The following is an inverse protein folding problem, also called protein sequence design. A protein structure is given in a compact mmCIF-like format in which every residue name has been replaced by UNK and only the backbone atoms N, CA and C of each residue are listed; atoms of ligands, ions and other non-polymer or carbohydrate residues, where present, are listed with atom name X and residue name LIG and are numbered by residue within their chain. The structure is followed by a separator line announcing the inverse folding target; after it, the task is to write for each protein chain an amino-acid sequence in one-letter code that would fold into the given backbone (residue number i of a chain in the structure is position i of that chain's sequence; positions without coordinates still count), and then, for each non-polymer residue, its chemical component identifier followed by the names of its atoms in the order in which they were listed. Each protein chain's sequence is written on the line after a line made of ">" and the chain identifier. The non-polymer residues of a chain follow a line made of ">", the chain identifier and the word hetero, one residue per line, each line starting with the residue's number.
data_IF_759747138749
#
_entry.id   IF_759747138749
#
_cell.length_a   1.000
_cell.length_b   1.000
_cell.length_c   1.000
_cell.angle_alpha   90.00
_cell.angle_beta   90.00
_cell.angle_gamma   90.00
#
_symmetry.space_group_name_H-M   'P 1'
#
loop_
_entity.id
_entity.type
_entity.pdbx_description
1 polymer ?
#
# COMPACT_ATOMS: atom_id res chain seq x y z
N UNK A 1 42.32 52.31 30.35
CA UNK A 1 41.32 50.37 30.15
C UNK A 1 40.37 50.58 28.65
N UNK A 2 40.74 50.33 27.63
CA UNK A 2 40.10 50.63 26.50
C UNK A 2 38.65 49.76 26.11
N UNK A 3 37.97 50.89 26.15
CA UNK A 3 36.32 50.48 26.22
C UNK A 3 35.96 49.63 24.69
N UNK A 4 37.21 49.87 23.52
CA UNK A 4 36.51 49.19 22.58
C UNK A 4 37.36 47.56 22.77
N UNK A 5 37.92 47.08 23.65
CA UNK A 5 38.41 45.59 24.10
C UNK A 5 37.31 45.61 24.85
N UNK A 6 37.01 46.12 25.83
CA UNK A 6 35.30 45.31 26.73
C UNK A 6 34.29 45.28 25.58
N UNK A 7 34.09 45.91 24.85
CA UNK A 7 32.62 45.94 23.83
C UNK A 7 33.12 44.37 23.22
N UNK A 8 34.72 44.55 22.16
CA UNK A 8 34.25 42.94 21.88
C UNK A 8 34.23 41.59 22.65
N UNK A 9 34.38 41.40 23.52
CA UNK A 9 34.65 40.69 25.02
C UNK A 9 33.04 40.02 25.36
N UNK A 10 32.21 41.23 25.78
CA UNK A 10 30.75 41.01 25.84
C UNK A 10 30.27 40.67 24.45
N UNK A 11 30.81 41.27 23.22
CA UNK A 11 29.64 40.30 22.02
C UNK A 11 30.11 39.14 21.44
N UNK A 12 31.40 38.87 22.08
CA UNK A 12 31.63 37.68 21.87
C UNK A 12 30.93 36.52 22.70
N UNK A 13 30.83 36.76 24.08
CA UNK A 13 30.56 36.18 24.87
C UNK A 13 28.96 36.00 24.90
N UNK A 14 28.37 37.14 24.42
CA UNK A 14 26.50 36.89 23.86
C UNK A 14 26.46 35.65 22.77
N UNK A 15 27.30 36.23 21.80
CA UNK A 15 27.44 34.81 20.56
C UNK A 15 27.16 33.40 20.84
N UNK A 16 28.58 33.20 21.78
CA UNK A 16 28.54 31.61 21.88
C UNK A 16 27.98 31.01 22.59
N UNK A 17 26.79 31.76 23.76
CA UNK A 17 25.84 31.25 24.40
C UNK A 17 24.32 31.36 23.91
N UNK A 18 24.20 32.37 22.60
CA UNK A 18 23.22 32.26 21.18
C UNK A 18 23.58 30.88 20.67
N UNK A 19 24.57 30.75 19.97
CA UNK A 19 24.83 29.78 19.51
C UNK A 19 24.87 28.40 20.07
N UNK A 20 25.32 28.25 21.25
CA UNK A 20 24.93 26.78 22.29
C UNK A 20 23.90 26.70 22.81
N UNK A 21 23.12 27.58 22.73
CA UNK A 21 21.43 27.77 23.09
C UNK A 21 20.85 26.97 21.97
N UNK A 22 21.47 27.37 20.61
CA UNK A 22 20.30 26.51 19.51
C UNK A 22 20.74 25.28 19.17
N UNK A 23 22.16 25.06 19.38
CA UNK A 23 22.90 23.56 19.07
C UNK A 23 22.02 22.57 20.34
N UNK A 24 22.07 23.45 21.37
CA UNK A 24 21.19 22.29 22.47
C UNK A 24 19.79 22.32 21.89
N UNK A 25 18.93 23.29 21.47
CA UNK A 25 17.96 23.20 21.16
C UNK A 25 17.57 21.79 20.12
N UNK A 26 18.70 22.20 19.40
CA UNK A 26 18.44 20.82 18.20
C UNK A 26 18.66 19.51 18.63
N UNK A 27 19.55 19.50 19.16
CA UNK A 27 20.38 18.03 19.86
C UNK A 27 18.88 17.39 20.82
N UNK A 28 18.10 18.47 21.56
CA UNK A 28 17.04 17.67 22.23
C UNK A 28 15.87 16.97 20.78
N UNK A 29 15.95 18.02 19.91
CA UNK A 29 14.46 17.85 18.71
C UNK A 29 14.86 16.29 17.92
N UNK A 30 16.26 16.25 17.99
CA UNK A 30 16.67 14.89 17.28
C UNK A 30 16.00 13.99 18.36
N UNK A 31 16.06 13.70 19.54
CA UNK A 31 15.97 13.11 20.52
C UNK A 31 14.49 12.57 20.82
N UNK A 32 13.69 13.87 20.58
CA UNK A 32 11.98 13.64 20.70
C UNK A 32 11.72 12.79 19.84
N UNK A 33 12.36 13.24 18.25
CA UNK A 33 11.81 12.83 17.21
C UNK A 33 12.16 10.97 16.85
N UNK A 34 13.27 10.64 17.46
CA UNK A 34 14.13 9.30 17.21
C UNK A 34 13.03 8.10 18.92
N UNK A 35 12.45 9.12 19.61
CA UNK A 35 11.57 8.55 20.60
C UNK A 35 10.65 8.52 19.98
N UNK A 36 9.74 9.05 19.40
CA UNK A 36 7.98 9.20 18.43
C UNK A 36 8.00 8.00 18.04
N UNK A 37 9.91 8.27 17.03
CA UNK A 37 9.51 7.24 15.45
C UNK A 37 9.50 5.84 16.07
N UNK A 38 10.35 5.34 17.79
CA UNK A 38 10.46 4.14 18.09
C UNK A 38 9.25 3.79 18.58
N UNK A 39 8.60 4.69 19.40
CA UNK A 39 7.04 4.27 20.08
C UNK A 39 6.36 4.44 18.90
N UNK A 40 6.06 4.58 17.74
CA UNK A 40 5.27 4.17 16.51
C UNK A 40 5.25 3.15 16.12
N UNK A 41 6.81 2.84 15.55
CA UNK A 41 7.50 1.46 15.29
C UNK A 41 6.93 0.39 16.12
N UNK A 42 6.83 0.37 17.78
CA UNK A 42 6.37 -0.78 18.60
C UNK A 42 4.75 -0.62 18.04
N UNK A 43 4.16 0.46 18.31
CA UNK A 43 2.80 0.52 18.33
C UNK A 43 2.50 -0.65 16.37
N UNK A 44 3.01 0.22 15.55
CA UNK A 44 2.55 -0.74 14.49
C UNK A 44 3.29 -2.55 14.11
N UNK A 45 4.36 -2.44 15.30
CA UNK A 45 4.20 -4.37 15.95
C UNK A 45 3.22 -4.93 16.23
N UNK A 46 3.09 -3.89 17.05
CA UNK A 46 1.73 -4.45 17.84
C UNK A 46 0.72 -4.93 17.14
N UNK A 47 -0.04 -3.85 16.32
CA UNK A 47 -1.18 -3.34 15.63
C UNK A 47 -0.78 -4.43 14.86
N UNK A 48 -0.09 -4.62 13.65
CA UNK A 48 0.03 -4.94 12.55
C UNK A 48 0.54 -7.13 12.81
N UNK A 49 1.25 -7.17 13.59
CA UNK A 49 1.57 -8.26 13.85
C UNK A 49 2.77 -9.01 12.96
N UNK A 50 3.50 -8.28 13.38
CA UNK A 50 5.23 -8.03 12.63
C UNK A 50 5.12 -7.57 11.11
N UNK A 51 4.33 -6.86 10.11
CA UNK A 51 4.29 -6.42 9.05
C UNK A 51 5.92 -5.13 8.73
N UNK A 52 7.02 -5.94 8.20
CA UNK A 52 7.86 -5.29 8.13
C UNK A 52 7.09 -5.28 6.15
N UNK A 53 7.81 -3.21 6.23
CA UNK A 53 7.82 -2.95 5.17
C UNK A 53 8.98 -3.21 4.31
N UNK A 54 8.98 -4.39 3.73
CA UNK A 54 10.29 -4.87 2.99
C UNK A 54 10.14 -5.16 1.66
N UNK A 55 10.38 -4.21 0.63
CA UNK A 55 10.56 -4.48 -0.46
C UNK A 55 9.00 -4.31 -1.68
N UNK A 56 9.24 -4.02 -3.07
CA UNK A 56 8.33 -3.35 -3.62
C UNK A 56 7.82 -4.72 -4.51
N UNK A 57 6.77 -4.83 -3.91
CA UNK A 57 6.06 -6.83 -4.19
C UNK A 57 4.88 -5.50 -5.29
N UNK A 58 5.10 -5.18 -6.13
CA UNK A 58 4.16 -5.08 -7.24
C UNK A 58 3.99 -6.43 -8.16
N UNK A 59 3.51 -7.24 -8.38
CA UNK A 59 3.11 -8.67 -9.36
C UNK A 59 3.05 -7.82 -11.03
N UNK A 60 3.42 -8.15 -11.67
CA UNK A 60 3.64 -8.21 -12.99
C UNK A 60 3.82 -9.17 -13.74
N UNK A 61 2.23 -8.83 -15.21
CA UNK A 61 2.66 -9.45 -16.19
C UNK A 61 2.79 -8.98 -17.63
N UNK A 62 3.52 -8.55 -18.26
CA UNK A 62 3.37 -8.09 -19.41
C UNK A 62 3.25 -6.69 -19.17
N UNK A 63 1.85 -5.91 -20.02
CA UNK A 63 1.38 -4.85 -19.88
C UNK A 63 0.52 -4.50 -18.49
N UNK A 64 0.80 -5.69 -18.12
CA UNK A 64 -0.45 -6.06 -16.76
C UNK A 64 0.13 -5.45 -15.26
N UNK A 65 -0.40 -5.04 -14.30
CA UNK A 65 0.47 -4.89 -13.33
C UNK A 65 -0.60 -4.62 -12.08
N UNK A 66 -0.54 -4.88 -10.85
CA UNK A 66 -0.95 -4.47 -9.57
C UNK A 66 -0.51 -3.68 -8.52
N UNK A 67 -0.95 -2.99 -7.75
CA UNK A 67 0.12 -2.59 -6.46
C UNK A 67 0.74 -2.95 -5.55
N UNK A 68 0.05 -3.93 -5.16
CA UNK A 68 0.47 -4.66 -3.96
C UNK A 68 0.19 -6.77 -4.08
N UNK A 69 1.36 -6.94 -3.58
CA UNK A 69 0.87 -8.73 -3.65
C UNK A 69 -0.10 -9.15 -2.52
N UNK A 70 -0.08 -8.14 -1.49
CA UNK A 70 -0.91 -8.85 -0.57
C UNK A 70 -2.08 -7.05 0.13
N UNK A 71 -3.11 -7.40 0.33
CA UNK A 71 -3.90 -6.32 0.63
C UNK A 71 -4.78 -6.94 1.89
N UNK A 72 -5.46 -5.87 2.67
CA UNK A 72 -6.00 -6.09 3.98
C UNK A 72 -7.93 -6.35 3.31
N UNK A 73 -8.85 -7.11 4.14
CA UNK A 73 -10.09 -6.30 3.66
C UNK A 73 -10.55 -5.00 3.67
N UNK A 74 -11.04 -4.42 3.09
CA UNK A 74 -11.15 -2.95 2.77
C UNK A 74 -10.79 -2.36 1.67
N UNK A 75 -9.45 -2.44 1.08
CA UNK A 75 -8.50 -2.09 0.58
C UNK A 75 -8.87 -1.87 -0.81
N UNK A 76 -8.56 -0.56 -2.04
CA UNK A 76 -8.83 -0.79 -2.78
C UNK A 76 -7.35 -1.51 -3.88
N UNK A 77 -7.52 -2.41 -4.54
CA UNK A 77 -6.59 -2.84 -5.38
C UNK A 77 -6.72 -2.34 -6.82
N UNK A 78 -5.42 -1.98 -7.07
CA UNK A 78 -5.09 -0.86 -8.51
C UNK A 78 -4.30 -1.86 -9.70
N UNK A 79 -5.56 -1.96 -10.65
CA UNK A 79 -4.76 -2.52 -11.90
C UNK A 79 -4.52 -1.60 -13.03
N UNK A 80 -3.27 -1.79 -12.97
CA UNK A 80 -2.61 -1.03 -14.39
C UNK A 80 -2.52 -2.09 -15.26
N UNK A 81 -2.56 -1.10 -16.64
CA UNK A 81 -2.62 -2.00 -17.64
C UNK A 81 -1.62 -1.03 -18.57
N UNK A 82 -0.56 -0.47 -19.00
CA UNK A 82 0.02 0.11 -19.96
C UNK A 82 1.41 -0.45 -21.06
N UNK A 83 1.02 0.14 -21.99
CA UNK A 83 2.18 -0.60 -23.15
C UNK A 83 1.26 -1.59 -23.73
N UNK A 84 -0.11 -2.01 -23.80
CA UNK A 84 -0.95 -2.83 -24.16
C UNK A 84 -0.31 -2.87 -26.38
N UNK A 85 -0.06 -4.40 -26.12
CA UNK A 85 0.21 -4.31 -27.78
C UNK A 85 -0.95 -3.55 -28.57
N UNK A 86 -0.31 -3.25 -30.06
CA UNK A 86 -2.14 -3.17 -31.17
C UNK A 86 -2.34 -4.95 -31.18
N UNK A 87 -1.89 -5.59 -30.82
CA UNK A 87 -2.21 -7.15 -31.49
C UNK A 87 -2.90 -7.53 -29.88
N UNK A 88 -3.05 -7.05 -28.73
CA UNK A 88 -3.50 -7.94 -27.40
C UNK A 88 -4.89 -7.34 -27.45
N UNK A 89 -5.56 -8.74 -27.55
CA UNK A 89 -7.26 -8.37 -27.31
C UNK A 89 -7.89 -9.54 -26.28
N UNK A 90 -8.40 -9.59 -25.68
CA UNK A 90 -8.71 -10.57 -24.90
C UNK A 90 -9.39 -10.49 -23.77
N UNK A 91 -9.54 -10.61 -22.84
CA UNK A 91 -10.03 -10.15 -21.27
C UNK A 91 -9.23 -10.50 -20.20
N UNK A 92 -9.22 -9.77 -18.91
CA UNK A 92 -8.86 -9.91 -17.74
C UNK A 92 -9.91 -11.18 -17.07
N UNK A 93 -9.90 -11.94 -16.25
CA UNK A 93 -10.35 -12.28 -15.53
C UNK A 93 -10.14 -12.49 -13.65
N UNK A 94 -10.54 -11.99 -12.69
CA UNK A 94 -10.40 -11.65 -11.20
C UNK A 94 -10.74 -13.11 -10.86
N UNK A 95 -10.08 -13.72 -10.19
CA UNK A 95 -10.68 -15.12 -9.64
C UNK A 95 -10.37 -15.45 -7.95
N UNK A 96 -11.66 -15.14 -7.61
CA UNK A 96 -11.86 -15.13 -6.04
C UNK A 96 -11.41 -16.56 -5.15
N UNK A 97 -11.03 -17.08 -4.23
CA UNK A 97 -10.91 -17.91 -3.52
C UNK A 97 -12.19 -18.69 -3.07
N UNK A 98 -12.91 -19.86 -3.29
CA UNK A 98 -13.72 -20.54 -3.09
C UNK A 98 -13.33 -21.40 -1.83
N UNK A 99 -12.26 -22.31 -2.15
CA UNK A 99 -11.23 -22.93 -1.30
C UNK A 99 -9.65 -23.14 -1.91
N UNK A 100 -9.35 -23.96 -0.93
CA UNK A 100 -7.59 -24.31 -1.60
C UNK A 100 -7.29 -24.14 -3.16
N UNK A 101 -8.45 -24.71 -3.42
CA UNK A 101 -8.26 -24.99 -4.95
C UNK A 101 -9.14 -25.15 -5.98
N UNK A 102 -10.01 -24.37 -5.49
CA UNK A 102 -11.43 -23.86 -6.61
C UNK A 102 -11.24 -22.37 -6.86
N UNK A 103 -11.47 -21.65 -7.72
CA UNK A 103 -11.56 -20.21 -8.27
C UNK A 103 -13.05 -20.34 -8.45
N UNK A 104 -13.70 -18.79 -8.29
CA UNK A 104 -14.85 -18.71 -8.83
C UNK A 104 -14.60 -17.23 -9.75
N UNK A 105 -14.84 -16.74 -10.70
CA UNK A 105 -15.18 -15.46 -10.90
C UNK A 105 -15.72 -14.50 -10.52
N UNK A 106 -14.76 -13.37 -10.00
CA UNK A 106 -14.72 -12.01 -9.23
C UNK A 106 -15.71 -10.96 -10.68
N UNK A 107 -14.74 -10.50 -11.09
CA UNK A 107 -14.95 -9.67 -12.18
C UNK A 107 -14.11 -10.08 -13.87
N UNK A 108 -14.79 -9.55 -14.48
CA UNK A 108 -13.88 -9.28 -16.02
C UNK A 108 -13.70 -8.05 -16.84
N UNK A 109 -13.02 -7.87 -17.39
CA UNK A 109 -12.79 -6.68 -18.01
C UNK A 109 -12.00 -7.16 -19.68
N UNK A 110 -13.10 -6.31 -20.64
CA UNK A 110 -12.45 -6.73 -22.08
C UNK A 110 -11.22 -5.72 -22.35
N UNK A 111 -10.47 -6.23 -23.00
CA UNK A 111 -8.87 -5.40 -23.40
C UNK A 111 -8.95 -5.55 -25.14
N UNK A 112 -8.64 -4.42 -25.78
CA UNK A 112 -8.11 -4.36 -27.29
C UNK A 112 -7.48 -3.43 -27.13
N UNK A 113 -5.84 -3.72 -27.53
CA UNK A 113 -4.89 -3.05 -27.60
C UNK A 113 -4.98 -2.17 -29.24
N UNK A 114 -5.36 -2.09 -30.24
CA UNK A 114 -6.09 -1.53 -31.01
C UNK A 114 -6.39 -0.55 -30.73
N UNK A 115 -7.08 -0.41 -29.92
CA UNK A 115 -8.07 0.77 -29.49
C UNK A 115 -7.64 1.43 -27.87
N UNK A 116 -6.46 0.89 -27.10
CA UNK A 116 -6.80 1.66 -25.74
C UNK A 116 -5.23 0.92 -25.64
N UNK A 117 -4.25 1.69 -25.24
CA UNK A 117 -2.97 1.13 -24.97
C UNK A 117 -2.81 0.68 -23.75
N UNK A 118 -3.66 1.60 -22.89
CA UNK A 118 -2.78 2.22 -21.45
C UNK A 118 -4.32 2.32 -20.87
N UNK A 119 -4.64 1.54 -19.51
CA UNK A 119 -5.77 1.65 -18.65
C UNK A 119 -6.05 1.65 -17.22
N UNK A 120 -6.34 2.25 -16.12
CA UNK A 120 -6.03 1.70 -14.80
C UNK A 120 -7.54 1.52 -14.48
N UNK A 121 -7.75 0.62 -13.45
CA UNK A 121 -8.89 0.38 -12.74
C UNK A 121 -8.58 -0.25 -11.38
N UNK A 122 -9.79 0.42 -10.19
CA UNK A 122 -9.64 0.30 -9.24
C UNK A 122 -10.47 -0.72 -8.94
N UNK A 123 -10.43 -1.87 -7.96
CA UNK A 123 -11.75 -2.69 -7.49
C UNK A 123 -11.59 -2.72 -6.24
N UNK A 124 -12.61 -2.54 -5.14
CA UNK A 124 -12.68 -3.11 -3.67
C UNK A 124 -13.21 -4.69 -4.15
N UNK A 125 -12.60 -5.33 -3.56
CA UNK A 125 -13.71 -6.67 -3.45
C UNK A 125 -14.98 -6.47 -2.04
N UNK A 126 -15.60 -7.19 -2.11
CA UNK A 126 -16.78 -6.27 -1.39
C UNK A 126 -17.56 -7.54 -1.27
N UNK A 127 -18.27 -7.74 0.07
CA UNK A 127 -19.76 -8.51 0.18
C UNK A 127 -20.84 -8.17 -0.76
N UNK A 128 -21.73 -9.27 -1.45
CA UNK A 128 -22.40 -9.16 -2.37
C UNK A 128 -23.40 -10.57 -2.40
N UNK A 129 -24.56 -10.16 -2.40
CA UNK A 129 -25.80 -11.69 -2.50
C UNK A 129 -25.68 -11.99 -3.67
N UNK A 130 -25.71 -11.09 -4.66
CA UNK A 130 -25.56 -11.56 -6.11
C UNK A 130 -24.46 -12.63 -6.45
N UNK A 131 -23.47 -12.31 -5.78
CA UNK A 131 -22.00 -13.13 -6.02
C UNK A 131 -22.13 -14.23 -5.54
N UNK A 132 -22.82 -14.08 -4.16
CA UNK A 132 -23.05 -15.56 -3.36
C UNK A 132 -21.52 -15.29 -2.35
N UNK A 133 -21.25 -14.11 -1.89
CA UNK A 133 -19.83 -13.52 -1.11
C UNK A 133 -20.47 -12.95 0.12
N UNK A 134 -20.96 -13.73 1.08
CA UNK A 134 -21.51 -13.33 2.57
C UNK A 134 -20.93 -13.28 3.81
N UNK A 135 -19.60 -13.62 3.54
CA UNK A 135 -18.56 -13.05 4.85
C UNK A 135 -17.42 -12.55 4.52
N UNK A 136 -16.63 -12.49 5.43
CA UNK A 136 -14.99 -12.18 4.95
C UNK A 136 -14.09 -13.28 4.29
N UNK A 137 -14.72 -14.28 5.09
CA UNK A 137 -13.91 -15.48 4.37
C UNK A 137 -13.99 -15.72 3.46
N UNK A 138 -15.22 -15.26 2.56
CA UNK A 138 -15.21 -15.65 1.23
C UNK A 138 -14.43 -14.81 0.13
N UNK A 139 -13.90 -13.56 1.10
CA UNK A 139 -12.91 -12.55 -0.10
C UNK A 139 -11.38 -13.05 0.76
N UNK A 140 -11.19 -13.67 1.77
CA UNK A 140 -9.70 -13.71 2.11
C UNK A 140 -9.55 -14.81 1.39
N UNK A 141 -7.84 -15.08 1.50
CA UNK A 141 -7.30 -15.92 0.34
C UNK A 141 -6.33 -15.27 -1.02
N UNK A 142 -5.94 -16.38 -1.57
CA UNK A 142 -4.96 -16.43 -2.37
C UNK A 142 -6.18 -15.87 -3.64
N UNK A 143 -5.78 -15.27 -4.56
CA UNK A 143 -6.75 -14.42 -5.51
C UNK A 143 -5.72 -14.70 -6.73
N UNK A 144 -6.46 -14.68 -8.33
CA UNK A 144 -5.40 -15.27 -9.11
C UNK A 144 -6.11 -13.82 -10.38
N UNK A 145 -5.24 -13.28 -11.51
CA UNK A 145 -5.96 -12.37 -12.28
C UNK A 145 -5.05 -13.37 -13.86
N UNK A 146 -6.08 -13.90 -14.52
CA UNK A 146 -5.71 -14.13 -15.50
C UNK A 146 -5.92 -13.73 -16.77
N UNK A 147 -5.14 -13.44 -17.76
CA UNK A 147 -4.85 -12.59 -19.16
C UNK A 147 -5.61 -13.63 -20.55
N UNK A 148 -6.70 -14.17 -20.56
CA UNK A 148 -7.11 -14.64 -21.83
C UNK A 148 -7.33 -14.41 -22.72
N UNK A 149 -6.76 -14.77 -24.00
CA UNK A 149 -6.73 -14.10 -25.38
C UNK A 149 -5.08 -13.77 -25.58
N UNK A 150 -4.66 -14.05 -24.43
CA UNK A 150 -2.40 -13.75 -24.29
C UNK A 150 -1.81 -14.92 -23.77
N UNK A 151 -0.87 -14.84 -24.03
CA UNK A 151 0.24 -16.03 -23.79
C UNK A 151 1.16 -15.20 -22.10
N UNK A 152 0.61 -14.28 -21.47
CA UNK A 152 1.02 -13.56 -20.41
C UNK A 152 0.32 -14.51 -19.39
N UNK A 153 1.64 -14.56 -18.55
CA UNK A 153 1.67 -15.26 -17.05
C UNK A 153 0.32 -14.89 -16.60
N UNK A 154 -0.43 -15.61 -15.39
CA UNK A 154 -1.30 -15.29 -14.16
C UNK A 154 -0.40 -14.47 -13.15
N UNK A 155 -1.10 -13.35 -12.39
CA UNK A 155 -0.90 -12.82 -11.24
C UNK A 155 -1.58 -13.36 -10.16
N UNK A 156 -0.78 -13.70 -9.03
CA UNK A 156 -1.14 -14.03 -7.88
C UNK A 156 -0.88 -12.81 -6.87
N UNK A 157 -2.26 -12.76 -6.11
CA UNK A 157 -2.27 -11.59 -4.67
C UNK A 157 -2.82 -12.46 -3.53
N UNK A 158 -2.50 -12.27 -2.83
CA UNK A 158 -3.32 -12.36 -1.00
C UNK A 158 -4.09 -11.37 -0.44
N UNK A 159 -5.27 -11.63 -0.34
CA UNK A 159 -6.44 -10.76 0.64
C UNK A 159 -6.02 -11.43 2.30
N UNK A 160 -5.67 -10.63 2.91
CA UNK A 160 -5.37 -11.58 4.51
C UNK A 160 -6.43 -11.19 5.35
N UNK A 161 -6.55 -12.08 6.63
CA UNK A 161 -7.56 -11.49 7.47
C UNK A 161 -7.80 -10.51 8.11
N UNK A 162 -7.54 -9.29 7.88
CA UNK A 162 -7.39 -7.79 8.69
C UNK A 162 -7.84 -6.82 7.90
N UNK A 163 -8.57 -6.40 8.59
CA UNK A 163 -9.47 -4.93 7.90
C UNK A 163 -8.11 -3.94 7.82
N UNK A 164 -8.90 -2.77 6.78
CA UNK A 164 -8.15 -2.02 7.06
C UNK A 164 -9.03 -0.97 8.10
N UNK A 165 -8.10 0.23 8.43
CA UNK A 165 -8.60 0.40 9.70
C UNK A 165 -10.14 2.00 9.44
N UNK A 166 -11.38 1.39 10.07
CA UNK A 166 -12.25 1.89 9.95
C UNK A 166 -13.32 1.45 9.20
N UNK A 167 -12.88 0.34 8.54
CA UNK A 167 -14.06 -0.65 7.25
C UNK A 167 -14.47 -1.57 7.72
N UNK A 168 -14.34 -2.23 9.30
CA UNK A 168 -15.28 -3.63 9.89
C UNK A 168 -16.73 -3.34 9.71
N UNK A 169 -16.80 -2.14 9.93
CA UNK A 169 -18.56 -1.83 9.93
C UNK A 169 -19.41 -2.16 8.49
N UNK A 170 -18.61 -2.58 7.20
CA UNK A 170 -18.75 -2.54 6.13
C UNK A 170 -18.96 -3.84 5.60
N UNK A 171 -18.40 -4.73 6.22
CA UNK A 171 -18.66 -6.22 6.09
C UNK A 171 -18.64 -6.89 6.90
N UNK A 172 -20.12 -6.31 7.68
CA UNK A 172 -21.38 -7.10 8.08
C UNK A 172 -21.72 -8.09 7.03
N UNK A 173 -21.90 -9.30 7.97
CA UNK A 173 -22.59 -10.62 7.69
C UNK A 173 -23.73 -10.29 6.46
N UNK A 174 -23.77 -10.55 5.71
CA UNK A 174 -25.00 -10.10 4.77
C UNK A 174 -26.25 -11.11 4.44
N UNK A 175 -25.84 -12.33 4.64
CA UNK A 175 -26.11 -14.15 4.59
C UNK A 175 -26.51 -14.38 5.66
#
# INVERSE_FOLDING_TARGET
>A
MDETRIFFIVVGAVAVVVLGYYTLQADQTETIMGEKITEIEKLIEETTGGFSPTVSDSPASGPFRIDKSQYLIGENIFFIVDNLASADKGRVIFLRPMNDTNYSVYSMILFDGSKKNSFNQYFKPALSHGKKICTTDDLVGMWQIIFEGTDYQSISFRIIDSFLFGEEKYYEDIC
#
